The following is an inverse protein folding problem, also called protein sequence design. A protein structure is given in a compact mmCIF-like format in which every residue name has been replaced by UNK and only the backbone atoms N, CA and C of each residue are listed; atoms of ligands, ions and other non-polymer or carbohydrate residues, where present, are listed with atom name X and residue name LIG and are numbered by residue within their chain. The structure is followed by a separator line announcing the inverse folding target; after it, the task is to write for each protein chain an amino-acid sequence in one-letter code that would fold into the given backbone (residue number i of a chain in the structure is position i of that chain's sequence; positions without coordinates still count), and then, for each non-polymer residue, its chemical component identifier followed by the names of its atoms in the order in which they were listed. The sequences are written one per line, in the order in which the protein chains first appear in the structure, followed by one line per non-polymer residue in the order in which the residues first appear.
data_IF_922611506584
#
_entry.id   IF_922611506584
#
_cell.length_a   1.000
_cell.length_b   1.000
_cell.length_c   1.000
_cell.angle_alpha   90.00
_cell.angle_beta   90.00
_cell.angle_gamma   90.00
#
_symmetry.space_group_name_H-M   'P 1'
#
loop_
_entity.id
_entity.type
_entity.pdbx_description
1 polymer ?
#
# COMPACT_ATOMS: atom_id res chain seq x y z
N UNK A 1 14.13 -12.45 -19.14
CA UNK A 1 13.19 -12.18 -18.83
C UNK A 1 13.12 -11.08 -17.21
N UNK A 2 12.31 -10.02 -18.09
CA UNK A 2 12.63 -8.83 -17.04
C UNK A 2 12.50 -8.75 -15.63
N UNK A 3 13.01 -8.92 -14.64
CA UNK A 3 12.69 -8.45 -13.42
C UNK A 3 11.61 -7.84 -13.40
N UNK A 4 10.25 -8.34 -12.66
CA UNK A 4 8.87 -8.31 -12.11
C UNK A 4 9.42 -7.63 -10.66
N UNK A 5 10.46 -7.23 -10.54
CA UNK A 5 10.52 -6.31 -9.26
C UNK A 5 9.58 -5.16 -9.16
N UNK A 6 8.41 -5.74 -8.29
CA UNK A 6 6.58 -5.38 -8.44
C UNK A 6 7.06 -3.53 -7.60
N UNK A 7 7.32 -2.77 -8.59
CA UNK A 7 7.83 -1.63 -7.68
C UNK A 7 6.39 -0.88 -7.12
N UNK A 8 7.19 -1.25 -5.99
CA UNK A 8 5.99 -0.49 -4.86
C UNK A 8 5.35 0.33 -5.10
N UNK A 9 5.93 1.31 -5.40
CA UNK A 9 5.35 2.82 -5.91
C UNK A 9 4.24 2.92 -6.68
N UNK A 10 3.50 1.75 -7.60
CA UNK A 10 2.78 1.42 -8.39
C UNK A 10 1.17 1.49 -7.19
N UNK A 11 1.46 1.31 -6.27
CA UNK A 11 0.22 0.75 -4.89
C UNK A 11 -0.84 1.86 -4.83
N UNK A 12 -1.87 2.43 -5.28
CA UNK A 12 -2.85 3.36 -4.72
C UNK A 12 -3.23 4.22 -3.21
N UNK A 13 -2.48 5.08 -3.04
CA UNK A 13 -2.80 5.34 -1.56
C UNK A 13 -3.77 5.14 -0.80
N UNK A 14 -3.76 4.50 0.10
CA UNK A 14 -5.43 4.67 0.95
C UNK A 14 -6.15 5.28 1.43
N UNK A 15 -5.59 6.81 1.55
CA UNK A 15 -6.27 8.30 1.74
C UNK A 15 -7.18 8.25 0.51
N UNK A 16 -6.79 7.77 -0.81
CA UNK A 16 -7.34 7.96 -2.28
C UNK A 16 -8.58 7.32 -1.89
N UNK A 17 -8.64 6.01 -1.57
CA UNK A 17 -9.67 5.10 -1.66
C UNK A 17 -11.00 5.75 -0.65
N UNK A 18 -10.17 5.86 0.71
CA UNK A 18 -10.92 6.49 1.70
C UNK A 18 -11.75 7.84 1.30
N UNK A 19 -11.25 9.05 0.12
CA UNK A 19 -11.99 9.86 0.13
C UNK A 19 -12.96 9.75 -1.11
N UNK A 20 -12.71 8.18 -1.99
CA UNK A 20 -13.56 8.02 -3.06
C UNK A 20 -14.93 7.23 -2.12
N UNK A 21 -14.59 6.16 -1.01
CA UNK A 21 -15.48 5.50 -0.50
C UNK A 21 -17.00 6.56 0.10
N UNK A 22 -16.44 8.07 0.35
CA UNK A 22 -16.73 9.20 0.87
C UNK A 22 -18.28 9.88 0.00
N UNK A 23 -17.96 9.66 -1.41
CA UNK A 23 -18.53 9.97 -2.46
C UNK A 23 -19.10 9.01 -3.90
N UNK A 24 -19.18 8.02 -3.25
CA UNK A 24 -19.37 6.89 -3.97
C UNK A 24 -20.91 6.46 -3.56
N UNK A 25 -21.46 5.76 -4.34
CA UNK A 25 -22.96 4.69 -3.79
C UNK A 25 -22.21 3.94 -2.72
N UNK A 26 -23.05 3.30 -2.44
CA UNK A 26 -23.44 1.60 -1.26
C UNK A 26 -23.02 0.49 -1.95
N UNK A 27 -23.26 0.48 -3.47
CA UNK A 27 -22.75 -0.82 -4.39
C UNK A 27 -21.39 -0.19 -4.60
N UNK A 28 -20.59 0.57 -5.33
CA UNK A 28 -19.14 1.00 -5.30
C UNK A 28 -18.29 0.69 -4.19
N UNK A 29 -19.28 1.31 -2.80
CA UNK A 29 -18.08 1.99 -1.59
C UNK A 29 -17.94 0.16 -1.56
N UNK A 30 -18.91 -0.82 -1.23
CA UNK A 30 -18.39 -2.27 -0.85
C UNK A 30 -16.97 -2.75 -1.39
N UNK A 31 -16.67 -2.28 -2.71
CA UNK A 31 -15.69 -2.35 -3.78
C UNK A 31 -14.37 -2.40 -2.87
N UNK A 32 -15.14 -0.11 -2.95
CA UNK A 32 -13.40 0.68 -2.37
C UNK A 32 -13.13 -0.26 -1.36
N UNK A 33 -13.89 -0.09 -0.22
CA UNK A 33 -13.74 -0.74 1.28
C UNK A 33 -12.82 -2.41 1.16
N UNK A 34 -13.58 -3.27 0.16
CA UNK A 34 -12.69 -4.45 0.13
C UNK A 34 -11.12 -4.09 -0.71
N UNK A 35 -11.04 -2.49 -1.73
CA UNK A 35 -9.59 -2.87 -2.09
C UNK A 35 -8.84 -1.75 -0.94
N UNK A 36 -9.20 -1.14 -0.34
CA UNK A 36 -8.65 -0.38 0.93
C UNK A 36 -8.05 -1.24 2.20
N UNK A 37 -9.02 -2.70 2.51
CA UNK A 37 -8.40 -3.49 3.30
C UNK A 37 -7.07 -4.09 2.64
N UNK A 38 -6.83 -4.32 1.36
CA UNK A 38 -6.00 -5.31 0.89
C UNK A 38 -4.87 -4.49 0.51
N UNK A 39 -5.18 -3.20 0.25
CA UNK A 39 -3.52 -2.04 -0.03
C UNK A 39 -3.35 -1.88 1.37
N UNK A 40 -3.88 -1.70 2.56
CA UNK A 40 -3.67 -1.42 3.59
C UNK A 40 -2.66 -2.89 4.57
N UNK A 41 -3.24 -4.07 3.94
CA UNK A 41 -2.39 -5.37 4.16
C UNK A 41 -1.42 -4.97 3.28
N UNK A 42 -1.25 -4.65 1.98
CA UNK A 42 -0.34 -4.90 1.36
C UNK A 42 1.04 -3.73 1.68
N UNK A 43 0.47 -2.23 1.87
CA UNK A 43 1.52 -1.69 2.63
C UNK A 43 2.48 -2.48 4.00
N UNK A 44 1.49 -3.07 4.85
CA UNK A 44 2.04 -3.77 5.73
C UNK A 44 2.85 -4.70 5.94
N UNK A 45 2.76 -5.73 5.16
CA UNK A 45 3.11 -6.42 4.61
C UNK A 45 4.87 -6.42 3.78
N UNK A 46 4.31 -5.04 2.85
CA UNK A 46 5.75 -4.18 2.20
C UNK A 46 6.81 -4.06 3.59
N UNK A 47 6.49 -3.33 5.02
CA UNK A 47 7.07 -2.89 5.86
C UNK A 47 7.76 -4.20 6.03
N UNK A 48 7.46 -5.38 6.62
CA UNK A 48 7.89 -6.23 6.72
C UNK A 48 9.07 -6.92 5.85
N UNK A 49 8.78 -7.06 4.34
CA UNK A 49 9.81 -7.13 3.75
C UNK A 49 11.25 -6.55 2.96
N UNK A 50 10.87 -5.45 3.37
CA UNK A 50 12.01 -4.24 3.33
C UNK A 50 12.75 -4.43 4.60
N UNK A 51 12.46 -4.87 5.87
CA UNK A 51 13.13 -5.01 7.52
C UNK A 51 13.77 -6.19 6.69
N UNK A 52 13.51 -7.41 5.89
CA UNK A 52 13.83 -8.56 5.80
C UNK A 52 15.42 -8.35 4.90
N UNK A 53 14.63 -7.60 4.11
CA UNK A 53 15.86 -7.21 2.83
C UNK A 53 17.26 -6.31 2.95
N UNK A 54 16.80 -5.36 3.97
CA UNK A 54 17.95 -4.39 4.84
C UNK A 54 18.37 -4.94 6.03
N UNK A 55 19.51 -6.25 5.55
CA UNK A 55 21.05 -6.38 6.00
C UNK A 55 21.74 -5.17 5.26
N UNK A 56 21.76 -3.72 5.75
CA UNK A 56 22.91 -2.68 5.58
C UNK A 56 22.27 -1.60 4.75
N UNK A 57 21.22 -0.26 5.68
CA UNK A 57 22.00 0.67 5.81
C UNK A 57 21.06 1.63 6.75
N UNK A 58 21.82 1.71 7.60
CA UNK A 58 20.50 2.60 8.38
C UNK A 58 20.28 4.12 8.29
N UNK A 59 18.87 3.88 7.66
CA UNK A 59 18.14 5.51 7.15
C UNK A 59 17.81 6.20 8.95
N UNK A 60 18.25 7.09 9.39
CA UNK A 60 18.48 7.74 10.59
C UNK A 60 17.33 9.20 9.53
N UNK A 61 16.04 9.04 10.09
CA UNK A 61 15.01 10.07 10.15
C UNK A 61 15.79 10.64 11.69
N UNK A 62 16.33 11.78 11.26
CA UNK A 62 16.62 13.10 12.38
C UNK A 62 15.56 13.74 12.46
N UNK A 63 15.29 14.14 13.83
CA UNK A 63 14.07 15.41 14.53
C UNK A 63 14.82 16.58 13.59
#
# INVERSE_FOLDING_TARGET
MSNNQTRKQNIIPPYLLECIAKSCDDNDKKYILKTLDHVNKLMKQSTKDDILNSEGEPLLCKK
#
